data_IF_377859399457
#
_entry.id   IF_377859399457
#
_cell.length_a   1.000
_cell.length_b   1.000
_cell.length_c   1.000
_cell.angle_alpha   90.00
_cell.angle_beta   90.00
_cell.angle_gamma   90.00
#
_symmetry.space_group_name_H-M   'P 1'
#
loop_
_entity.id
_entity.type
_entity.pdbx_description
1 polymer ?
#
# COMPACT_ATOMS: atom_id res chain seq x y z
N UNK A 1 -0.68 6.22 32.04
CA UNK A 1 -1.40 4.94 31.17
C UNK A 1 -0.06 3.60 31.11
N UNK A 2 -0.06 2.32 31.44
CA UNK A 2 0.39 1.71 30.44
C UNK A 2 0.42 1.66 29.15
N UNK A 3 1.90 1.12 28.89
CA UNK A 3 2.57 1.27 27.35
C UNK A 3 1.73 0.43 26.68
N UNK A 4 1.43 -0.89 27.46
CA UNK A 4 1.03 -2.36 27.34
C UNK A 4 -0.61 -1.85 26.44
N UNK A 5 -1.02 -1.10 27.08
CA UNK A 5 -2.73 -0.94 27.21
C UNK A 5 -3.01 -0.05 25.57
N UNK A 6 -1.92 0.66 25.29
CA UNK A 6 -1.92 1.80 24.02
C UNK A 6 -1.76 0.62 22.53
N UNK A 7 -0.74 -0.54 23.16
CA UNK A 7 -0.21 -1.00 22.11
C UNK A 7 -1.63 -1.83 21.63
N UNK A 8 -1.81 -2.46 22.66
CA UNK A 8 -3.31 -3.85 22.76
C UNK A 8 -4.22 -3.18 22.01
N UNK A 9 -4.88 -1.78 21.89
CA UNK A 9 -5.83 -1.31 21.00
C UNK A 9 -5.07 -0.36 19.83
N UNK A 10 -4.21 -0.84 19.46
CA UNK A 10 -3.09 -0.42 18.25
C UNK A 10 -3.70 -1.57 17.52
N UNK A 11 -3.20 -2.84 18.18
CA UNK A 11 -2.89 -4.21 17.37
C UNK A 11 -4.22 -4.25 17.03
N UNK A 12 -5.53 -4.38 17.87
CA UNK A 12 -6.68 -4.81 17.79
C UNK A 12 -7.64 -4.06 16.16
N UNK A 13 -7.01 -2.48 16.25
CA UNK A 13 -7.33 -1.75 15.30
C UNK A 13 -7.28 -1.96 14.05
N UNK A 14 -5.86 -2.58 14.15
CA UNK A 14 -5.07 -2.59 12.70
C UNK A 14 -5.15 -3.67 12.55
N UNK A 15 -5.41 -5.33 13.44
CA UNK A 15 -6.03 -6.54 12.80
C UNK A 15 -7.44 -6.37 11.95
N UNK A 16 -8.17 -5.45 12.65
CA UNK A 16 -9.68 -5.30 12.28
C UNK A 16 -9.40 -4.65 10.62
N UNK A 17 -8.90 -3.96 10.62
CA UNK A 17 -8.95 -3.39 9.66
C UNK A 17 -8.50 -4.00 8.44
N UNK A 18 -7.12 -5.14 9.01
CA UNK A 18 -6.84 -5.91 7.64
C UNK A 18 -8.21 -7.16 7.45
N UNK A 19 -8.79 -7.32 8.18
CA UNK A 19 -10.21 -8.56 8.03
C UNK A 19 -10.84 -7.89 7.14
N UNK A 20 -11.37 -6.61 7.35
CA UNK A 20 -11.85 -5.17 6.67
C UNK A 20 -11.69 -5.51 5.35
N UNK A 21 -10.59 -4.70 4.70
CA UNK A 21 -10.03 -4.42 3.46
C UNK A 21 -10.38 -6.08 2.74
N UNK A 22 -9.33 -7.40 3.09
CA UNK A 22 -9.45 -8.76 3.02
C UNK A 22 -11.25 -8.89 2.33
N UNK A 23 -12.05 -8.71 3.02
CA UNK A 23 -13.67 -9.24 3.35
C UNK A 23 -13.55 -8.35 1.88
N UNK A 24 -13.59 -6.86 1.81
CA UNK A 24 -14.17 -5.59 0.53
C UNK A 24 -13.31 -6.44 -0.41
N UNK A 25 -12.05 -6.86 -0.52
CA UNK A 25 -11.49 -7.27 -1.53
C UNK A 25 -12.22 -8.62 -2.57
N UNK A 26 -12.13 -9.39 -1.20
CA UNK A 26 -12.43 -10.59 -1.98
C UNK A 26 -14.07 -10.44 -1.98
N UNK A 27 -14.87 -10.15 -1.52
CA UNK A 27 -16.24 -10.12 -1.75
C UNK A 27 -16.44 -9.45 -2.80
N UNK A 28 -16.14 -8.07 -3.26
CA UNK A 28 -16.63 -6.76 -4.15
C UNK A 28 -15.69 -6.28 -5.43
N UNK A 29 -14.44 -6.71 -4.84
CA UNK A 29 -13.06 -5.67 -5.50
C UNK A 29 -12.98 -7.11 -6.25
N UNK A 30 -12.68 -8.17 -5.93
CA UNK A 30 -11.97 -9.14 -6.93
C UNK A 30 -13.50 -9.42 -7.84
N UNK A 31 -14.30 -9.78 -7.40
CA UNK A 31 -15.15 -10.21 -8.69
C UNK A 31 -15.48 -9.22 -9.84
N UNK A 32 -14.69 -8.01 -9.38
CA UNK A 32 -15.62 -6.67 -10.60
C UNK A 32 -14.23 -6.74 -11.50
N UNK A 33 -12.98 -7.39 -11.03
CA UNK A 33 -11.81 -6.78 -12.10
C UNK A 33 -11.41 -8.17 -12.53
N UNK A 34 -11.29 -9.24 -11.81
CA UNK A 34 -10.45 -10.85 -12.63
C UNK A 34 -10.59 -10.66 -14.12
N UNK A 35 -11.50 -10.25 -14.30
CA UNK A 35 -11.71 -10.43 -16.27
C UNK A 35 -11.43 -9.46 -16.67
N UNK A 36 -11.31 -7.87 -16.62
CA UNK A 36 -10.99 -7.05 -17.06
C UNK A 36 -9.70 -6.51 -17.44
N UNK A 37 -9.28 -5.65 -18.80
CA UNK A 37 -7.85 -5.56 -18.99
C UNK A 37 -7.30 -5.15 -18.41
N UNK A 38 -6.36 -5.11 -17.89
CA UNK A 38 -5.06 -4.18 -16.92
C UNK A 38 -5.59 -2.84 -17.15
N UNK A 39 -5.62 -2.33 -18.09
CA UNK A 39 -6.15 -0.45 -18.56
C UNK A 39 -7.47 -0.15 -17.51
N UNK A 40 -8.18 -1.06 -17.47
CA UNK A 40 -9.70 -0.76 -16.71
C UNK A 40 -9.16 -1.20 -15.13
N UNK A 41 -8.58 -2.29 -14.99
CA UNK A 41 -9.09 -3.37 -14.21
C UNK A 41 -7.79 -2.36 -12.31
N UNK A 42 -6.67 -2.11 -13.03
CA UNK A 42 -5.62 -1.68 -12.15
C UNK A 42 -5.44 0.06 -12.27
N UNK A 43 -6.13 0.83 -12.99
CA UNK A 43 -6.01 2.16 -12.34
C UNK A 43 -6.57 2.71 -11.30
N UNK A 44 -7.51 1.91 -10.36
CA UNK A 44 -8.41 2.73 -9.24
C UNK A 44 -7.59 2.10 -8.14
N UNK A 45 -6.55 0.53 -8.60
CA UNK A 45 -5.32 0.75 -7.07
C UNK A 45 -3.98 1.96 -6.91
N UNK A 46 -3.95 1.89 -8.41
CA UNK A 46 -2.66 2.96 -8.63
C UNK A 46 -2.79 4.35 -8.07
N UNK A 47 -4.33 4.88 -8.36
CA UNK A 47 -4.63 5.85 -7.93
C UNK A 47 -4.64 6.22 -6.32
N UNK A 48 -5.56 4.84 -5.64
CA UNK A 48 -5.08 4.98 -4.58
C UNK A 48 -3.52 4.65 -3.78
N UNK A 49 -3.07 4.16 -4.60
CA UNK A 49 -1.97 4.07 -4.17
C UNK A 49 -0.33 5.19 -4.09
N UNK A 50 -1.01 6.18 -5.30
CA UNK A 50 -0.68 7.52 -5.36
C UNK A 50 -1.10 8.24 -3.96
N UNK A 51 -2.04 7.97 -3.22
CA UNK A 51 -2.39 8.57 -2.06
C UNK A 51 -1.44 8.58 -0.71
N UNK A 52 0.08 7.50 -1.35
CA UNK A 52 0.86 7.24 0.40
C UNK A 52 1.86 8.61 -0.23
N UNK A 53 1.83 9.29 -0.86
CA UNK A 53 2.44 10.93 -0.56
C UNK A 53 1.87 11.07 1.03
N UNK A 54 1.23 10.84 1.39
CA UNK A 54 0.30 11.17 2.90
C UNK A 54 1.57 10.72 4.01
N UNK A 55 2.40 9.63 3.72
CA UNK A 55 3.45 8.99 4.58
C UNK A 55 4.75 10.19 4.79
N UNK A 56 4.79 11.24 4.38
CA UNK A 56 5.21 12.54 4.40
C UNK A 56 4.58 13.37 5.80
N UNK A 57 3.72 13.12 6.24
CA UNK A 57 2.89 13.31 7.73
C UNK A 57 3.89 13.06 8.58
N UNK A 58 4.82 11.82 8.73
CA UNK A 58 5.75 11.42 9.22
C UNK A 58 6.99 12.35 9.39
N UNK A 59 6.79 13.53 9.16
CA UNK A 59 7.60 14.22 8.99
C UNK A 59 7.11 15.73 9.44
N UNK A 60 5.69 15.57 9.10
CA UNK A 60 5.48 17.27 9.72
C UNK A 60 5.46 17.41 11.44
N UNK A 61 6.05 18.58 11.52
CA UNK A 61 5.58 18.97 13.14
C UNK A 61 4.25 19.11 13.30
N UNK A 62 3.83 18.57 14.67
CA UNK A 62 2.79 18.76 14.86
C UNK A 62 1.50 17.44 14.29
N UNK A 63 2.05 16.98 13.26
CA UNK A 63 0.94 15.53 13.38
C UNK A 63 1.67 14.47 13.71
N UNK A 64 2.30 14.29 14.09
CA UNK A 64 3.44 13.46 14.89
C UNK A 64 4.51 13.93 16.46
N UNK A 65 4.75 13.32 17.61
CA UNK A 65 5.37 13.64 18.42
C UNK A 65 6.94 13.73 17.87
N UNK A 66 7.70 15.10 18.47
CA UNK A 66 8.87 14.85 18.58
C UNK A 66 10.12 13.87 18.96
N UNK A 67 9.44 13.39 19.70
CA UNK A 67 10.00 11.82 20.14
C UNK A 67 9.83 10.68 19.32
N UNK A 68 9.35 10.45 18.22
CA UNK A 68 9.07 9.36 17.08
C UNK A 68 10.58 9.55 16.35
N UNK A 69 11.13 8.32 16.57
CA UNK A 69 12.27 7.42 15.79
C UNK A 69 12.62 8.16 14.90
N UNK A 70 13.06 9.11 14.16
CA UNK A 70 14.12 9.36 12.65
C UNK A 70 14.44 8.50 12.12
N UNK A 71 14.81 7.68 12.51
CA UNK A 71 15.28 6.23 11.89
C UNK A 71 14.37 4.95 11.10
N UNK A 72 13.20 5.50 12.02
CA UNK A 72 11.87 4.90 11.39
C UNK A 72 10.72 6.13 10.19
N UNK A 73 10.91 6.85 10.79
CA UNK A 73 9.78 8.15 10.18
C UNK A 73 10.38 8.78 8.87
N UNK A 74 12.15 8.89 8.92
CA UNK A 74 12.68 9.40 7.39
C UNK A 74 12.52 8.06 6.17
N UNK A 75 12.98 6.90 6.48
CA UNK A 75 12.81 6.42 5.62
C UNK A 75 11.52 5.67 5.13
N UNK A 76 10.12 5.74 6.28
CA UNK A 76 8.78 5.29 5.79
C UNK A 76 8.34 6.59 5.16
N UNK A 77 8.65 7.60 5.05
CA UNK A 77 8.18 9.22 4.16
C UNK A 77 8.79 8.97 3.06
N UNK A 78 9.92 8.36 2.64
CA UNK A 78 10.46 8.61 1.66
C UNK A 78 10.28 7.51 0.85
N UNK A 79 10.09 6.31 1.61
CA UNK A 79 9.86 5.16 0.77
C UNK A 79 7.90 5.10 0.31
N UNK A 80 7.38 5.79 1.12
CA UNK A 80 5.65 5.75 0.99
C UNK A 80 6.26 6.99 -0.78
N UNK A 81 6.67 8.12 -0.46
CA UNK A 81 6.27 8.95 -1.37
C UNK A 81 7.10 8.36 -2.52
N UNK A 82 8.09 7.24 -2.56
CA UNK A 82 8.61 6.79 -4.07
C UNK A 82 8.14 5.87 -4.30
N UNK A 83 7.32 5.02 -3.70
CA UNK A 83 6.03 4.45 -3.68
C UNK A 83 4.78 4.80 -5.09
N UNK A 84 4.37 6.22 -4.39
CA UNK A 84 3.44 7.22 -4.56
C UNK A 84 3.58 7.45 -6.39
N UNK A 85 5.37 8.18 -6.39
CA UNK A 85 5.67 8.22 -7.77
C UNK A 85 5.59 7.16 -8.60
N UNK A 86 6.34 6.53 -8.34
CA UNK A 86 6.18 4.65 -9.55
C UNK A 86 5.06 4.34 -9.29
N UNK A 87 3.63 5.05 -8.60
CA UNK A 87 2.49 4.43 -9.19
C UNK A 87 2.06 5.50 -9.66
N UNK A 88 1.97 6.63 -9.91
CA UNK A 88 1.68 7.70 -10.86
C UNK A 88 1.85 7.67 -12.25
N UNK A 89 3.32 6.97 -12.32
CA UNK A 89 4.00 6.69 -13.29
C UNK A 89 3.75 5.34 -14.12
N UNK A 90 3.23 4.56 -13.48
CA UNK A 90 2.59 3.06 -13.78
C UNK A 90 1.05 3.62 -14.38
N UNK A 91 0.43 4.73 -13.65
CA UNK A 91 -0.62 4.96 -13.83
C UNK A 91 -0.72 6.12 -14.92
N UNK A 92 -0.26 6.71 -15.52
CA UNK A 92 0.17 7.30 -16.72
C UNK A 92 0.49 6.20 -17.94
N UNK A 93 1.75 5.32 -17.65
CA UNK A 93 1.64 4.57 -18.38
C UNK A 93 0.59 3.92 -18.96
N UNK A 94 -0.66 3.40 -18.04
CA UNK A 94 -1.74 2.80 -18.21
C UNK A 94 -2.64 3.45 -19.18
N UNK A 95 -2.38 4.90 -18.79
CA UNK A 95 -3.66 5.80 -19.65
C UNK A 95 -3.16 5.81 -21.17
N UNK A 96 -1.91 5.97 -21.00
CA UNK A 96 -1.34 5.93 -22.46
C UNK A 96 -1.26 4.98 -23.17
N UNK A 97 -1.71 3.65 -22.78
CA UNK A 97 -1.31 2.26 -23.16
C UNK A 97 0.26 2.10 -23.73
N UNK A 98 1.01 2.48 -23.09
CA UNK A 98 2.08 2.35 -23.68
C UNK A 98 2.60 0.86 -23.39
N UNK A 99 3.63 0.14 -24.12
CA UNK A 99 4.12 -1.22 -24.24
C UNK A 99 4.72 -1.40 -22.45
N UNK A 100 5.55 -0.08 -21.88
CA UNK A 100 6.07 -0.64 -20.50
C UNK A 100 5.16 -0.69 -19.17
N UNK A 101 3.58 -0.57 -19.38
CA UNK A 101 2.72 0.14 -18.65
C UNK A 101 2.89 -1.49 -17.46
N UNK A 102 2.45 -2.65 -18.22
CA UNK A 102 2.27 -3.73 -17.25
C UNK A 102 4.02 -3.55 -16.22
N UNK A 103 4.75 -3.19 -17.13
CA UNK A 103 6.11 -3.52 -16.17
C UNK A 103 6.59 -2.49 -15.40
N UNK A 104 5.63 -1.64 -15.41
CA UNK A 104 5.71 -0.23 -14.43
C UNK A 104 4.93 -0.77 -13.54
N UNK A 105 3.86 -1.60 -13.81
CA UNK A 105 3.08 -2.29 -12.49
C UNK A 105 3.61 -3.18 -11.55
N UNK A 106 4.65 -3.91 -11.95
CA UNK A 106 5.14 -4.83 -12.10
C UNK A 106 6.04 -3.84 -10.74
N UNK A 107 7.10 -2.85 -11.22
CA UNK A 107 8.00 -2.47 -10.43
C UNK A 107 7.79 -1.64 -9.09
N UNK A 108 6.50 -0.80 -9.35
CA UNK A 108 5.45 0.02 -8.20
C UNK A 108 5.74 -1.50 -7.24
N UNK A 109 4.90 -2.58 -7.17
CA UNK A 109 3.98 -3.05 -6.72
C UNK A 109 4.91 -3.78 -5.93
N UNK A 110 6.43 -4.22 -6.88
CA UNK A 110 7.17 -4.82 -5.46
C UNK A 110 8.01 -3.71 -4.59
N UNK A 111 8.27 -2.72 -5.18
CA UNK A 111 8.99 -1.60 -4.87
C UNK A 111 7.77 -1.44 -3.34
N UNK A 112 6.59 -0.62 -3.89
CA UNK A 112 5.61 -0.82 -2.84
C UNK A 112 5.81 -1.30 -1.70
N UNK A 113 5.20 -2.78 -1.84
CA UNK A 113 5.32 -3.92 -1.19
C UNK A 113 6.71 -4.29 -0.24
N UNK A 114 7.70 -4.11 -0.45
CA UNK A 114 8.79 -4.22 0.38
C UNK A 114 8.94 -2.89 0.88
N UNK A 115 8.54 -1.77 0.68
CA UNK A 115 8.75 -0.62 1.91
C UNK A 115 7.57 -0.94 2.62
N UNK A 116 6.54 -0.98 2.67
CA UNK A 116 5.41 -1.43 3.72
C UNK A 116 6.38 -2.56 4.60
N UNK A 117 6.91 -3.61 3.94
CA UNK A 117 7.83 -4.68 4.71
C UNK A 117 8.82 -3.95 5.19
N UNK A 118 9.51 -3.42 5.02
CA UNK A 118 10.35 -2.31 5.83
C UNK A 118 9.94 -1.48 7.08
N UNK A 119 8.64 -0.63 6.53
CA UNK A 119 8.06 0.38 7.72
C UNK A 119 7.87 -0.59 8.84
N UNK A 120 7.56 -2.14 8.73
CA UNK A 120 6.82 -2.64 9.34
C UNK A 120 7.61 -3.19 10.56
N UNK A 121 8.72 -3.28 10.01
CA UNK A 121 9.84 -3.88 10.69
C UNK A 121 10.64 -3.23 10.91
N UNK A 122 10.64 -2.22 10.82
CA UNK A 122 11.41 -1.00 10.97
C UNK A 122 10.93 -0.20 12.94
N UNK A 123 8.90 -0.31 12.66
CA UNK A 123 8.40 0.18 13.43
C UNK A 123 8.90 -0.93 14.73
N UNK A 124 8.81 -2.23 14.32
CA UNK A 124 8.81 -3.00 15.84
C UNK A 124 10.31 -2.94 16.02
N UNK A 125 11.57 -3.03 15.35
CA UNK A 125 13.02 -2.90 15.56
C UNK A 125 13.46 -2.02 15.95
N UNK A 126 12.32 -0.24 16.07
CA UNK A 126 12.89 0.68 16.56
C UNK A 126 11.98 1.14 17.98
N UNK A 127 11.00 -0.27 18.18
CA UNK A 127 10.13 0.16 19.42
C UNK A 127 8.99 1.41 19.61
N UNK A 128 8.31 2.03 18.13
CA UNK A 128 7.78 2.67 18.03
C UNK A 128 6.65 2.67 18.63
N UNK A 129 6.30 3.34 20.16
CA UNK A 129 5.00 3.44 20.60
C UNK A 129 4.31 4.15 19.53
N UNK A 130 3.18 3.12 19.74
CA UNK A 130 1.88 4.16 18.58
C UNK A 130 1.36 5.52 18.94
N UNK A 131 1.61 5.97 20.25
CA UNK A 131 1.18 7.06 20.85
C UNK A 131 2.16 8.09 20.42
N UNK A 132 3.09 8.23 20.09
CA UNK A 132 4.15 8.86 19.19
C UNK A 132 3.81 8.84 17.37
N UNK A 133 2.57 8.82 17.34
CA UNK A 133 2.14 8.41 15.81
C UNK A 133 1.46 9.67 15.76
N UNK A 134 0.42 10.23 16.53
CA UNK A 134 0.12 11.33 16.63
C UNK A 134 -1.64 11.25 15.56
N UNK A 135 -1.15 12.07 14.49
CA UNK A 135 -2.37 12.52 13.56
C UNK A 135 -1.81 11.14 12.44
N UNK A 136 -0.88 10.79 12.40
CA UNK A 136 -0.29 9.39 11.89
C UNK A 136 -0.55 8.12 11.76
N UNK A 137 -1.70 8.00 13.36
CA UNK A 137 -2.16 7.04 13.70
C UNK A 137 -3.02 6.10 12.95
N UNK A 138 -3.90 7.47 12.32
CA UNK A 138 -5.13 7.03 11.05
C UNK A 138 -4.15 6.44 9.79
N UNK A 139 -3.03 6.84 9.53
CA UNK A 139 -2.20 6.36 8.85
C UNK A 139 -2.19 5.15 8.58
N UNK A 140 -1.69 4.86 9.60
CA UNK A 140 -0.65 3.62 9.93
C UNK A 140 -1.92 2.22 10.20
N UNK A 141 -2.76 2.18 10.91
CA UNK A 141 -4.17 1.82 11.18
C UNK A 141 -5.01 1.25 10.13
N UNK A 142 -5.01 2.55 9.50
CA UNK A 142 -6.47 2.15 8.36
C UNK A 142 -5.12 1.91 7.01
N UNK A 143 -4.43 2.84 6.29
CA UNK A 143 -3.78 2.89 5.42
C UNK A 143 -2.62 1.63 5.09
N UNK A 144 -2.07 1.56 5.60
CA UNK A 144 -1.30 0.61 5.61
C UNK A 144 -1.80 -1.22 5.11
N UNK A 145 -2.59 -1.87 6.08
CA UNK A 145 -3.35 -2.84 6.09
C UNK A 145 -4.13 -2.17 4.65
N UNK A 146 -4.40 -1.50 4.16
CA UNK A 146 -5.63 -1.33 2.65
C UNK A 146 -4.25 -1.68 1.87
N UNK A 147 -3.27 -1.17 1.89
CA UNK A 147 -2.34 -0.97 0.64
C UNK A 147 -1.52 -2.04 0.71
N UNK A 148 -1.46 -3.09 1.65
CA UNK A 148 -1.08 -4.38 1.46
C UNK A 148 -1.96 -5.18 1.06
N UNK A 149 -3.33 -5.42 1.53
CA UNK A 149 -4.15 -5.76 0.70
C UNK A 149 -4.51 -5.45 -0.97
N UNK A 150 -4.46 -4.27 -1.35
CA UNK A 150 -3.95 -3.73 -2.41
C UNK A 150 -3.16 -4.25 -3.05
N UNK A 151 -1.93 -3.94 -2.87
CA UNK A 151 -0.36 -4.97 -3.39
C UNK A 151 -0.69 -6.02 -3.84
N UNK A 152 -1.22 -6.95 -2.72
CA UNK A 152 -1.51 -8.29 -2.89
C UNK A 152 -2.52 -8.47 -4.19
N UNK A 153 -3.48 -7.96 -4.05
CA UNK A 153 -4.24 -8.10 -5.26
C UNK A 153 -3.69 -7.60 -6.52
N UNK A 154 -2.79 -6.55 -6.45
CA UNK A 154 -2.54 -6.23 -8.07
C UNK A 154 -1.32 -7.81 -8.33
N UNK A 155 -0.47 -8.36 -7.37
CA UNK A 155 -0.01 -9.84 -7.43
C UNK A 155 -0.63 -10.77 -8.34
N UNK A 156 -1.65 -10.72 -7.71
CA UNK A 156 -2.93 -11.94 -7.83
C UNK A 156 -3.27 -11.57 -8.76
N UNK A 157 -3.90 -10.71 -9.69
CA UNK A 157 -4.22 -9.98 -10.71
C UNK A 157 -3.18 -10.19 -12.07
N UNK A 158 -1.72 -9.52 -11.84
CA UNK A 158 -0.54 -9.89 -12.75
C UNK A 158 -0.44 -11.35 -13.13
N UNK A 159 -0.30 -12.04 -11.37
CA UNK A 159 0.32 -13.46 -12.06
C UNK A 159 -0.86 -14.01 -12.77
N UNK A 160 -2.18 -14.00 -12.59
CA UNK A 160 -3.37 -14.78 -13.23
C UNK A 160 -3.11 -14.69 -14.65
N UNK A 161 -2.99 -13.35 -14.95
CA UNK A 161 -3.22 -12.98 -16.30
C UNK A 161 -1.59 -13.56 -17.29
N UNK A 162 -0.85 -13.69 -16.46
CA UNK A 162 0.66 -14.08 -16.75
C UNK A 162 0.44 -15.80 -17.36
N UNK A 163 -0.79 -16.34 -16.73
CA UNK A 163 -1.01 -18.12 -16.49
C UNK A 163 -2.33 -17.97 -17.76
N UNK A 164 -2.87 -16.96 -18.37
CA UNK A 164 -3.77 -17.12 -19.33
C UNK A 164 -2.59 -17.21 -20.73
N UNK A 165 -2.66 -18.07 -21.52
CA UNK A 165 -2.16 -18.10 -23.17
C UNK A 165 -3.20 -17.42 -23.74
N UNK A 166 -2.57 -16.48 -24.66
CA UNK A 166 -2.99 -15.69 -25.99
C UNK A 166 -3.46 -16.68 -26.58
N UNK A 167 -5.38 -16.67 -25.99
CA UNK A 167 -5.83 -18.12 -26.95
C UNK A 167 -7.18 -17.35 -27.80
N UNK A 168 -6.24 -15.96 -28.00
CA UNK A 168 -7.54 -15.44 -29.01
C UNK A 168 -7.09 -14.57 -30.13
N UNK A 169 -5.64 -15.44 -31.11
CA UNK A 169 -4.63 -14.86 -32.13
C UNK A 169 -5.18 -15.81 -32.92
N UNK A 170 -6.02 -16.47 -33.19
CA UNK A 170 -6.31 -17.37 -34.14
C UNK A 170 -7.71 -17.74 -33.82
N UNK A 171 -8.79 -16.67 -34.30
CA UNK A 171 -10.02 -16.97 -34.83
C UNK A 171 -10.28 -15.67 -36.14
#
# INVERSE_FOLDING_TARGET
MPVSGNLGRYLISYELAYIVFILLAKWYIWPSIKDRPPTSALPPFLMYACLRVNGLMFLMPGLVSPELPQAFAVPTAYGDLTAAVLALIALACLRYESRVAVPMVWLFNIVGLLDLIYANYSSIKDNVDPTLLGASYYLAVLNVPAMAVVHVMIFIYLLRRRKQPRESASA
#
